data_IF_723329228094
#
_entry.id   IF_723329228094
#
_cell.length_a   1.000
_cell.length_b   1.000
_cell.length_c   1.000
_cell.angle_alpha   90.00
_cell.angle_beta   90.00
_cell.angle_gamma   90.00
#
_symmetry.space_group_name_H-M   'P 1'
#
loop_
_entity.id
_entity.type
_entity.pdbx_description
1 polymer ?
#
# COMPACT_ATOMS: atom_id res chain seq x y z
N UNK A 1 -32.71 -14.09 -36.97
CA UNK A 1 -31.22 -13.37 -37.55
C UNK A 1 -30.49 -12.76 -36.30
N UNK A 2 -29.48 -12.89 -35.52
CA UNK A 2 -29.54 -12.75 -34.16
C UNK A 2 -27.43 -12.55 -34.51
N UNK A 3 -26.98 -10.97 -35.16
CA UNK A 3 -25.78 -11.19 -34.53
C UNK A 3 -25.36 -9.69 -34.44
N UNK A 4 -24.64 -9.77 -32.98
CA UNK A 4 -23.91 -8.80 -32.25
C UNK A 4 -22.81 -9.73 -31.20
N UNK A 5 -22.10 -9.50 -31.38
CA UNK A 5 -20.90 -8.93 -31.75
C UNK A 5 -19.87 -8.83 -30.17
N UNK A 6 -19.03 -9.18 -30.58
CA UNK A 6 -17.77 -9.00 -29.46
C UNK A 6 -17.65 -9.72 -28.05
N UNK A 7 -17.06 -10.66 -27.91
CA UNK A 7 -15.67 -11.02 -26.92
C UNK A 7 -14.99 -12.18 -27.47
N UNK A 8 -13.93 -11.84 -27.63
CA UNK A 8 -12.59 -12.83 -28.04
C UNK A 8 -12.06 -12.30 -26.83
N UNK A 9 -12.33 -12.92 -25.64
CA UNK A 9 -11.43 -12.55 -24.03
C UNK A 9 -11.50 -14.70 -24.15
N UNK A 10 -10.41 -15.19 -24.82
CA UNK A 10 -9.96 -16.62 -24.76
C UNK A 10 -9.57 -16.33 -23.71
N UNK A 11 -10.05 -17.74 -22.50
CA UNK A 11 -9.47 -17.45 -21.10
C UNK A 11 -8.21 -18.54 -21.87
N UNK A 12 -6.77 -17.59 -21.85
CA UNK A 12 -5.59 -18.75 -21.77
C UNK A 12 -5.63 -18.91 -20.16
N UNK A 13 -6.17 -20.26 -19.94
CA UNK A 13 -5.71 -20.79 -18.79
C UNK A 13 -4.20 -20.76 -18.01
N UNK A 14 -3.37 -20.16 -18.31
CA UNK A 14 -2.16 -20.07 -17.81
C UNK A 14 -2.19 -19.76 -15.71
N UNK A 15 -2.61 -20.96 -15.33
CA UNK A 15 -2.44 -20.94 -13.79
C UNK A 15 -0.92 -19.70 -13.92
N UNK A 16 -1.56 -19.39 -12.99
CA UNK A 16 -0.25 -17.99 -12.30
C UNK A 16 0.53 -18.57 -11.19
N UNK A 17 1.33 -19.58 -11.43
CA UNK A 17 2.70 -19.77 -10.73
C UNK A 17 3.55 -19.09 -9.71
N UNK A 18 3.03 -18.74 -8.77
CA UNK A 18 3.96 -18.06 -7.94
C UNK A 18 5.37 -18.25 -7.96
N UNK A 19 5.78 -17.19 -8.70
CA UNK A 19 7.12 -17.58 -9.01
C UNK A 19 8.19 -17.91 -7.66
N UNK A 20 7.61 -17.79 -6.58
CA UNK A 20 8.19 -17.97 -5.03
C UNK A 20 8.16 -19.63 -4.57
N UNK A 21 7.28 -20.38 -5.32
CA UNK A 21 6.74 -21.74 -5.44
C UNK A 21 7.45 -22.90 -5.90
N UNK A 22 8.33 -22.47 -7.02
CA UNK A 22 9.17 -23.36 -7.67
C UNK A 22 10.65 -23.67 -6.92
N UNK A 23 11.29 -24.40 -6.76
CA UNK A 23 12.08 -25.14 -6.28
C UNK A 23 13.81 -24.67 -7.17
N UNK A 24 13.94 -23.14 -6.76
CA UNK A 24 14.57 -22.36 -7.24
C UNK A 24 16.25 -22.42 -6.32
N UNK A 25 16.56 -23.02 -5.56
CA UNK A 25 17.42 -22.51 -4.43
C UNK A 25 18.73 -22.05 -4.92
N UNK A 26 18.93 -22.30 -6.17
CA UNK A 26 20.24 -21.45 -6.75
C UNK A 26 19.76 -20.75 -7.76
N UNK A 27 18.44 -20.31 -8.35
CA UNK A 27 18.50 -19.18 -8.96
C UNK A 27 17.43 -18.08 -8.23
N UNK A 28 16.85 -18.14 -7.01
CA UNK A 28 16.25 -17.21 -5.97
C UNK A 28 17.22 -16.58 -5.73
N UNK A 29 18.53 -16.35 -5.76
CA UNK A 29 19.28 -15.47 -5.42
C UNK A 29 19.66 -14.16 -6.52
N UNK A 30 19.31 -15.28 -7.57
CA UNK A 30 19.15 -14.17 -9.00
C UNK A 30 17.83 -13.81 -9.16
N UNK A 31 16.76 -14.44 -9.04
CA UNK A 31 15.95 -13.68 -9.15
C UNK A 31 15.46 -12.35 -7.87
N UNK A 32 16.12 -12.60 -6.66
CA UNK A 32 15.96 -11.78 -5.52
C UNK A 32 16.97 -10.47 -6.39
N UNK A 33 18.22 -10.69 -7.01
CA UNK A 33 18.88 -9.19 -7.43
C UNK A 33 18.26 -8.38 -8.60
N UNK A 34 17.46 -9.36 -9.34
CA UNK A 34 16.96 -8.82 -10.35
C UNK A 34 15.53 -8.07 -9.98
N UNK A 35 15.09 -8.78 -8.65
CA UNK A 35 13.58 -7.78 -7.89
C UNK A 35 13.95 -6.38 -7.41
N UNK A 36 15.19 -6.53 -6.62
CA UNK A 36 15.87 -5.14 -6.18
C UNK A 36 16.78 -4.52 -7.16
N UNK A 37 16.91 -4.92 -8.59
CA UNK A 37 17.32 -3.99 -9.68
C UNK A 37 15.99 -3.35 -9.77
N UNK A 38 15.04 -4.02 -10.30
CA UNK A 38 13.66 -3.25 -10.36
C UNK A 38 12.88 -2.73 -10.08
N UNK A 39 13.22 -2.89 -8.34
CA UNK A 39 12.73 -2.32 -7.46
C UNK A 39 12.67 -0.33 -7.77
N UNK A 40 13.85 -0.15 -8.28
CA UNK A 40 14.68 1.45 -8.39
C UNK A 40 14.34 1.70 -9.58
N UNK A 41 14.52 0.65 -10.91
CA UNK A 41 14.70 1.56 -12.09
C UNK A 41 13.08 1.09 -13.06
N UNK A 42 12.27 0.54 -12.67
CA UNK A 42 11.19 0.60 -13.12
C UNK A 42 9.71 1.07 -12.40
N UNK A 43 8.89 1.48 -13.52
CA UNK A 43 7.58 2.12 -12.55
C UNK A 43 7.48 1.84 -12.05
N UNK A 44 6.72 0.33 -11.95
CA UNK A 44 6.26 -0.43 -11.08
C UNK A 44 6.83 -0.21 -9.67
N UNK A 45 8.26 -0.92 -10.18
CA UNK A 45 9.42 -1.14 -8.64
C UNK A 45 8.95 0.15 -7.75
N UNK A 46 8.87 1.54 -8.66
CA UNK A 46 8.93 2.69 -7.30
C UNK A 46 7.46 3.00 -6.95
N UNK A 47 6.46 2.54 -7.59
CA UNK A 47 5.09 2.20 -6.88
C UNK A 47 4.87 1.32 -5.93
N UNK A 48 5.89 -0.08 -5.60
CA UNK A 48 5.95 -0.28 -4.80
C UNK A 48 6.52 -0.12 -3.24
N UNK A 49 7.56 0.44 -4.33
CA UNK A 49 9.10 0.91 -2.67
C UNK A 49 8.08 1.99 -2.32
N UNK A 50 7.18 3.16 -3.06
CA UNK A 50 6.39 4.26 -2.44
C UNK A 50 5.68 3.24 -1.15
N UNK A 51 4.56 2.32 -1.99
CA UNK A 51 3.43 1.37 -1.41
C UNK A 51 4.18 0.50 0.05
N UNK A 52 5.52 0.28 -0.14
CA UNK A 52 6.02 -0.90 1.30
C UNK A 52 6.74 0.61 2.42
N UNK A 53 7.43 2.13 2.11
CA UNK A 53 7.22 3.30 2.83
C UNK A 53 6.17 3.83 2.92
N UNK A 54 5.16 3.49 2.67
CA UNK A 54 3.82 4.04 3.81
C UNK A 54 3.50 3.60 5.02
N UNK A 55 3.46 4.41 5.94
CA UNK A 55 3.50 4.19 7.43
C UNK A 55 2.37 3.11 7.20
N UNK A 56 1.96 2.19 8.21
CA UNK A 56 0.55 1.70 8.24
C UNK A 56 -0.52 2.47 9.16
N UNK A 57 -1.33 3.57 8.16
CA UNK A 57 -2.10 4.48 8.21
C UNK A 57 -3.21 3.20 9.04
N UNK A 58 -3.88 3.44 10.22
CA UNK A 58 -4.69 2.60 10.98
C UNK A 58 -6.18 3.61 10.21
N UNK A 59 -6.54 2.90 9.21
CA UNK A 59 -7.15 3.49 7.97
C UNK A 59 -8.61 3.60 8.44
N UNK A 60 -9.50 3.18 9.14
CA UNK A 60 -10.79 3.32 9.95
C UNK A 60 -10.29 4.49 10.91
N UNK A 61 -9.60 4.36 12.01
CA UNK A 61 -9.23 5.54 12.71
C UNK A 61 -8.84 7.08 12.08
N UNK A 62 -8.36 7.28 11.15
CA UNK A 62 -8.18 8.05 10.58
C UNK A 62 -9.71 8.87 9.28
N UNK A 63 -10.18 7.95 8.50
CA UNK A 63 -11.60 8.17 8.22
C UNK A 63 -13.05 8.39 9.40
N UNK A 64 -12.76 8.22 10.14
CA UNK A 64 -13.47 8.11 11.47
C UNK A 64 -13.34 10.03 12.09
N UNK A 65 -12.07 10.11 12.27
CA UNK A 65 -11.55 11.17 12.78
C UNK A 65 -12.20 12.64 11.50
N UNK A 66 -11.58 11.87 10.62
CA UNK A 66 -11.96 13.17 9.42
C UNK A 66 -13.62 13.50 9.13
N UNK A 67 -14.32 12.29 9.35
CA UNK A 67 -15.50 12.36 9.72
C UNK A 67 -16.23 13.37 10.88
N UNK A 68 -15.59 12.99 11.44
CA UNK A 68 -15.91 13.93 12.86
C UNK A 68 -15.76 15.28 13.11
N UNK A 69 -14.89 15.44 12.54
CA UNK A 69 -14.23 16.84 12.47
C UNK A 69 -15.03 17.67 11.62
N UNK A 70 -15.29 16.91 10.26
CA UNK A 70 -16.15 17.37 9.55
C UNK A 70 -18.03 18.01 9.66
N UNK A 71 -18.27 16.93 10.76
CA UNK A 71 -19.53 17.03 11.35
C UNK A 71 -19.52 17.94 12.68
N UNK A 72 -17.88 18.57 13.07
CA UNK A 72 -17.99 19.39 14.35
C UNK A 72 -18.18 18.66 15.56
N UNK A 73 -18.25 17.07 15.44
CA UNK A 73 -18.40 16.53 16.58
C UNK A 73 -16.68 16.06 17.29
N UNK A 74 -15.73 16.64 16.40
CA UNK A 74 -14.85 16.58 16.83
C UNK A 74 -14.12 17.71 17.97
N UNK A 75 -13.93 16.58 19.05
CA UNK A 75 -13.89 17.78 20.36
C UNK A 75 -11.97 18.13 20.24
N UNK A 76 -11.99 19.27 20.27
CA UNK A 76 -10.53 19.96 19.92
C UNK A 76 -9.75 20.16 21.18
N UNK A 77 -10.89 20.89 21.92
CA UNK A 77 -10.56 21.47 23.43
C UNK A 77 -9.48 20.49 24.48
N UNK A 78 -10.12 19.28 24.98
CA UNK A 78 -9.42 18.82 25.50
C UNK A 78 -8.23 17.68 24.81
N UNK A 79 -8.43 17.54 23.28
CA UNK A 79 -7.12 17.27 22.60
C UNK A 79 -6.39 18.56 22.27
N UNK A 80 -6.22 19.69 22.30
CA UNK A 80 -5.69 20.94 22.41
C UNK A 80 -4.17 20.79 23.40
N UNK A 81 -4.65 20.46 24.82
CA UNK A 81 -3.59 20.02 25.84
C UNK A 81 -2.70 19.37 25.78
N UNK A 82 -3.30 17.79 25.66
CA UNK A 82 -2.78 16.74 24.79
C UNK A 82 -1.68 17.30 23.72
N UNK A 83 -2.33 17.81 22.94
CA UNK A 83 -1.25 17.93 21.77
C UNK A 83 0.39 18.91 21.99
N UNK A 84 -0.52 20.26 23.08
CA UNK A 84 0.90 20.89 23.28
C UNK A 84 1.52 20.36 24.55
N UNK A 85 1.18 19.11 25.65
CA UNK A 85 1.78 18.87 26.10
C UNK A 85 2.96 17.64 25.24
N UNK A 86 2.16 17.04 24.12
CA UNK A 86 3.06 16.15 23.20
C UNK A 86 4.74 16.87 22.73
N UNK A 87 4.30 18.06 21.94
CA UNK A 87 5.14 18.86 21.66
C UNK A 87 5.99 19.46 22.43
N UNK A 88 5.92 20.10 23.67
CA UNK A 88 6.34 19.59 25.21
C UNK A 88 7.92 18.89 25.38
N UNK A 89 7.26 17.73 25.33
CA UNK A 89 8.01 16.60 25.62
C UNK A 89 8.90 16.68 24.30
N UNK A 90 8.35 16.70 22.82
CA UNK A 90 9.46 16.53 21.88
C UNK A 90 10.69 17.64 22.04
N UNK A 91 10.12 18.99 22.42
CA UNK A 91 11.36 19.96 22.35
C UNK A 91 12.42 19.53 23.65
N UNK A 92 11.63 19.34 24.82
CA UNK A 92 12.76 18.86 25.70
C UNK A 92 13.58 17.75 25.96
N UNK A 93 13.00 16.62 25.08
CA UNK A 93 13.33 15.18 25.07
C UNK A 93 15.19 15.27 24.27
#
# INVERSE_FOLDING_TARGET
>A
MSNLGSSRFAEDGREWVNPLDADLSQDKDMVMEQILDNIHHTPLGQVLKKIASMPEVRRKKVLQLRREITEGKYDVADRLDMALDKVLEDLIA
#
